data_IF_132953451243
#
_entry.id   IF_132953451243
#
_cell.length_a   1.000
_cell.length_b   1.000
_cell.length_c   1.000
_cell.angle_alpha   90.00
_cell.angle_beta   90.00
_cell.angle_gamma   90.00
#
_symmetry.space_group_name_H-M   'P 1'
#
loop_
_entity.id
_entity.type
_entity.pdbx_description
1 polymer ?
#
# COMPACT_ATOMS: atom_id res chain seq x y z
N UNK A 1 1.20 -18.87 7.31
CA UNK A 1 2.61 -17.71 7.35
C UNK A 1 2.96 -17.70 6.07
N UNK A 2 2.93 -16.11 6.46
CA UNK A 2 3.32 -15.30 4.91
C UNK A 2 4.34 -15.58 4.56
N UNK A 3 4.67 -15.70 3.07
CA UNK A 3 6.24 -15.51 2.65
C UNK A 3 6.73 -14.34 2.27
N UNK A 4 8.19 -14.28 2.23
CA UNK A 4 9.06 -12.86 2.39
C UNK A 4 8.22 -11.67 1.11
N UNK A 5 7.87 -12.03 -0.06
CA UNK A 5 7.58 -11.12 -0.78
C UNK A 5 6.03 -10.50 -0.03
N UNK A 6 5.16 -11.39 0.24
CA UNK A 6 3.56 -10.89 1.10
C UNK A 6 3.89 -10.33 2.48
N UNK A 7 5.40 -10.32 2.99
CA UNK A 7 5.26 -9.60 3.75
C UNK A 7 6.08 -8.18 3.73
N UNK A 8 6.51 -7.81 2.44
CA UNK A 8 6.97 -6.66 1.45
C UNK A 8 6.11 -5.88 1.37
N UNK A 9 5.34 -6.58 0.20
CA UNK A 9 3.95 -6.15 -0.18
C UNK A 9 2.86 -5.39 0.97
N UNK A 10 2.85 -6.24 1.86
CA UNK A 10 2.08 -5.47 3.32
C UNK A 10 2.80 -4.17 3.57
N UNK A 11 3.96 -3.90 3.79
CA UNK A 11 4.79 -2.98 4.31
C UNK A 11 4.79 -2.25 3.32
N UNK A 12 5.00 -2.43 2.19
CA UNK A 12 4.54 -0.88 1.14
C UNK A 12 3.03 -0.97 1.05
N UNK A 13 2.21 -1.76 1.05
CA UNK A 13 0.73 -0.79 0.61
C UNK A 13 0.37 -0.38 2.05
N UNK A 14 1.19 -0.52 3.19
CA UNK A 14 0.57 0.00 4.63
C UNK A 14 1.16 1.39 4.80
N UNK A 15 2.43 2.02 3.42
CA UNK A 15 3.43 3.01 3.67
C UNK A 15 4.31 3.00 4.10
N UNK A 16 4.64 2.16 4.84
CA UNK A 16 6.39 1.73 5.62
C UNK A 16 7.32 1.64 4.05
N UNK A 17 8.44 2.38 4.30
CA UNK A 17 9.93 2.11 3.78
C UNK A 17 10.26 0.77 3.67
N UNK A 18 11.13 0.35 2.68
CA UNK A 18 11.57 -1.04 2.43
C UNK A 18 12.89 -1.31 3.20
N UNK A 19 12.73 -2.65 3.91
CA UNK A 19 13.24 -3.62 4.63
C UNK A 19 15.27 -3.00 4.78
N UNK A 20 15.59 -3.69 3.25
CA UNK A 20 16.96 -3.88 3.44
C UNK A 20 17.15 -5.45 4.08
N UNK A 21 18.10 -6.15 3.30
CA UNK A 21 18.72 -7.26 3.53
C UNK A 21 19.50 -7.39 4.64
N UNK A 22 19.65 -6.42 5.26
CA UNK A 22 21.39 -6.32 6.11
C UNK A 22 21.01 -5.54 7.07
N UNK A 23 20.84 -5.89 8.68
CA UNK A 23 21.22 -4.78 9.53
C UNK A 23 22.65 -3.96 9.42
N UNK A 24 22.52 -2.88 8.48
CA UNK A 24 23.45 -1.88 8.54
C UNK A 24 23.09 -0.73 9.05
N UNK A 25 23.48 0.15 9.61
CA UNK A 25 23.36 1.16 10.23
C UNK A 25 22.47 1.06 11.65
N UNK A 26 22.09 2.17 12.81
CA UNK A 26 21.41 2.32 13.26
C UNK A 26 20.27 3.51 12.97
N UNK A 27 20.48 3.73 11.75
CA UNK A 27 19.29 4.69 10.96
C UNK A 27 17.84 3.60 10.12
N UNK A 28 18.32 2.48 10.65
CA UNK A 28 17.20 1.78 9.97
C UNK A 28 16.08 1.42 10.88
N UNK A 29 14.54 1.98 9.93
CA UNK A 29 13.62 1.81 10.61
C UNK A 29 12.91 0.64 10.91
N UNK A 30 13.99 -0.04 11.71
CA UNK A 30 13.07 -1.31 12.03
C UNK A 30 13.19 -1.12 13.69
N UNK A 31 14.35 0.21 14.34
CA UNK A 31 14.10 0.67 15.56
C UNK A 31 12.60 1.13 15.89
N UNK A 32 11.73 1.48 14.35
CA UNK A 32 10.33 2.27 14.58
C UNK A 32 9.57 1.24 15.82
N UNK A 33 9.05 1.70 16.96
CA UNK A 33 8.04 0.83 17.38
C UNK A 33 6.66 0.21 16.55
N UNK A 34 6.28 0.86 15.92
CA UNK A 34 5.57 0.93 14.55
C UNK A 34 6.12 -0.67 13.87
N UNK A 35 7.38 -0.77 13.44
CA UNK A 35 7.36 -1.78 12.69
C UNK A 35 8.04 -3.12 13.70
N UNK A 36 8.14 -2.79 14.27
CA UNK A 36 8.42 -4.05 15.55
C UNK A 36 6.68 -4.46 15.81
N UNK A 37 6.00 -3.40 15.94
CA UNK A 37 4.48 -4.16 16.26
C UNK A 37 3.73 -4.83 14.72
N UNK A 38 4.05 -4.18 13.52
CA UNK A 38 3.59 -4.76 12.04
C UNK A 38 4.53 -6.39 12.39
N UNK A 39 5.88 -6.47 12.39
CA UNK A 39 6.47 -7.87 12.56
C UNK A 39 5.86 -8.66 13.18
N UNK A 40 5.47 -8.55 14.73
CA UNK A 40 5.13 -9.09 15.65
C UNK A 40 3.70 -9.64 14.89
N UNK A 41 3.05 -8.90 14.54
CA UNK A 41 1.56 -9.31 14.06
C UNK A 41 1.65 -10.50 12.72
N UNK A 42 2.17 -9.89 11.73
CA UNK A 42 2.23 -10.61 10.44
C UNK A 42 3.09 -12.04 11.00
N UNK A 43 3.46 -12.53 12.40
CA UNK A 43 4.25 -13.86 12.23
C UNK A 43 2.92 -14.29 13.31
N UNK A 44 1.95 -13.77 13.67
CA UNK A 44 1.19 -14.35 14.76
C UNK A 44 -0.25 -14.22 14.34
N UNK A 45 -0.98 -13.48 12.95
CA UNK A 45 -2.16 -13.90 12.64
C UNK A 45 -2.34 -15.11 12.64
N UNK A 46 -3.65 -15.30 13.04
CA UNK A 46 -4.32 -16.73 12.41
C UNK A 46 -4.88 -17.04 11.14
N UNK A 47 -4.83 -18.04 10.77
CA UNK A 47 -4.92 -18.53 9.60
C UNK A 47 -6.32 -17.75 8.84
N UNK A 48 -7.37 -17.97 9.58
CA UNK A 48 -8.12 -16.74 8.86
C UNK A 48 -8.47 -15.23 8.52
N UNK A 49 -7.19 -14.79 9.61
CA UNK A 49 -6.97 -13.62 9.55
C UNK A 49 -5.87 -13.20 8.31
N UNK A 50 -5.02 -14.66 8.18
CA UNK A 50 -4.02 -14.58 6.95
C UNK A 50 -4.85 -14.80 5.54
N UNK A 51 -5.63 -15.31 5.68
CA UNK A 51 -6.51 -15.18 4.12
C UNK A 51 -7.68 -14.19 3.65
N UNK A 52 -7.64 -13.00 4.90
CA UNK A 52 -7.96 -12.05 5.26
C UNK A 52 -6.91 -11.11 4.48
N UNK A 53 -5.88 -10.84 4.65
CA UNK A 53 -4.75 -10.13 4.35
C UNK A 53 -4.24 -10.77 2.68
N UNK A 54 -4.20 -11.59 2.55
CA UNK A 54 -4.17 -11.98 0.69
C UNK A 54 -5.01 -11.33 0.10
N UNK A 55 -6.39 -11.30 0.47
CA UNK A 55 -7.36 -10.91 -0.16
C UNK A 55 -7.09 -9.60 -0.23
N UNK A 56 -6.86 -8.79 0.68
CA UNK A 56 -6.36 -7.15 0.22
C UNK A 56 -5.08 -7.27 -0.61
N UNK A 57 -4.54 -7.77 -0.15
CA UNK A 57 -3.21 -7.80 -1.18
C UNK A 57 -3.20 -8.49 -2.83
N UNK A 58 -4.59 -9.14 -2.99
CA UNK A 58 -4.98 -9.15 -4.50
C UNK A 58 -5.77 -8.22 -4.75
N UNK A 59 -6.60 -7.59 -3.83
CA UNK A 59 -7.54 -6.19 -4.48
C UNK A 59 -6.40 -5.34 -4.29
N UNK A 60 -5.34 -5.12 -3.84
CA UNK A 60 -4.49 -3.76 -3.58
C UNK A 60 -3.35 -3.72 -5.13
N UNK A 61 -2.92 -5.21 -5.04
CA UNK A 61 -2.28 -5.31 -6.72
C UNK A 61 -3.56 -4.97 -7.74
N UNK A 62 -4.15 -5.06 -8.14
CA UNK A 62 -5.43 -5.17 -9.06
C UNK A 62 -5.28 -3.34 -9.05
N UNK A 63 -5.55 -2.89 -8.28
CA UNK A 63 -5.81 -1.28 -7.42
C UNK A 63 -4.84 -0.30 -7.93
N UNK A 64 -4.13 -0.78 -7.71
CA UNK A 64 -2.44 -0.52 -8.13
C UNK A 64 -2.05 -0.52 -9.92
N UNK A 65 -2.14 -2.00 -10.53
CA UNK A 65 -2.08 -1.67 -11.90
C UNK A 65 -3.26 -0.38 -12.37
N UNK A 66 -4.04 -0.33 -12.07
CA UNK A 66 -5.46 0.29 -12.72
C UNK A 66 -5.05 1.64 -12.95
N UNK A 67 -4.30 2.37 -11.38
CA UNK A 67 -3.98 3.76 -11.35
C UNK A 67 -3.11 4.21 -13.07
N UNK A 68 -1.89 3.85 -13.21
CA UNK A 68 -1.19 4.17 -14.35
C UNK A 68 -2.01 3.67 -15.83
N UNK A 69 -2.77 2.67 -15.95
CA UNK A 69 -3.40 2.38 -17.31
C UNK A 69 -4.66 3.51 -17.07
N UNK A 70 -4.88 4.38 -16.30
CA UNK A 70 -5.90 5.60 -16.56
C UNK A 70 -5.22 6.71 -17.52
N UNK A 71 -4.01 6.05 -17.64
CA UNK A 71 -2.98 7.10 -18.90
C UNK A 71 -3.32 7.26 -20.38
N UNK A 72 -3.54 5.29 -20.44
CA UNK A 72 -3.82 5.43 -21.92
C UNK A 72 -5.12 6.17 -22.43
N UNK A 73 -5.75 6.68 -21.56
CA UNK A 73 -7.13 7.98 -22.64
C UNK A 73 -6.15 9.36 -22.12
N UNK A 74 -5.37 9.85 -21.62
CA UNK A 74 -4.95 11.06 -21.42
C UNK A 74 -5.18 12.02 -22.11
N UNK A 75 -4.64 11.28 -23.13
CA UNK A 75 -4.26 12.46 -24.56
C UNK A 75 -5.66 12.71 -25.41
N UNK A 76 -6.75 12.22 -25.17
CA UNK A 76 -8.45 12.26 -25.85
C UNK A 76 -9.57 12.05 -24.79
N UNK A 77 -9.94 13.72 -24.89
CA UNK A 77 -10.92 14.21 -24.21
C UNK A 77 -12.45 13.62 -24.94
N UNK A 78 -12.50 13.69 -26.16
CA UNK A 78 -13.37 12.80 -26.34
C UNK A 78 -13.13 12.45 -27.41
N UNK A 79 -13.89 10.90 -27.63
CA UNK A 79 -13.75 10.26 -28.72
C UNK A 79 -15.61 10.17 -29.42
N UNK A 80 -15.83 10.60 -30.18
CA UNK A 80 -17.09 10.46 -30.89
C UNK A 80 -18.53 10.99 -30.05
N UNK A 81 -19.50 10.13 -29.31
CA UNK A 81 -20.01 10.38 -28.55
C UNK A 81 -19.59 9.92 -27.35
N UNK A 82 -18.26 9.45 -26.94
CA UNK A 82 -18.07 8.93 -25.45
C UNK A 82 -17.19 10.06 -25.01
N UNK A 83 -17.56 10.54 -23.93
CA UNK A 83 -16.62 11.42 -23.21
C UNK A 83 -16.10 10.88 -21.64
N UNK A 84 -15.01 10.82 -21.81
CA UNK A 84 -13.64 10.47 -20.57
C UNK A 84 -14.13 11.17 -19.04
N UNK A 85 -14.05 10.39 -17.86
CA UNK A 85 -13.98 11.21 -16.54
C UNK A 85 -12.49 11.66 -16.64
N UNK A 86 -12.89 12.90 -16.56
CA UNK A 86 -11.49 13.50 -16.60
C UNK A 86 -11.05 13.65 -14.99
N UNK A 87 -11.48 13.08 -13.91
CA UNK A 87 -10.94 12.35 -13.28
C UNK A 87 -10.49 11.04 -12.52
N UNK A 88 -10.71 10.32 -13.44
CA UNK A 88 -10.42 9.04 -13.80
C UNK A 88 -9.10 8.45 -12.65
N UNK A 89 -8.15 9.44 -13.17
CA UNK A 89 -6.47 8.75 -12.41
C UNK A 89 -6.62 8.94 -10.82
N UNK A 90 -7.66 9.97 -10.79
CA UNK A 90 -7.92 10.84 -9.01
C UNK A 90 -8.35 9.92 -8.14
N UNK A 91 -9.04 9.72 -8.67
CA UNK A 91 -10.57 8.56 -8.48
C UNK A 91 -9.78 7.00 -8.00
N UNK A 92 -9.31 6.92 -8.92
CA UNK A 92 -8.90 5.33 -8.68
C UNK A 92 -7.61 5.12 -7.87
N UNK A 93 -6.37 6.30 -7.54
CA UNK A 93 -5.92 6.90 -6.86
C UNK A 93 -5.95 6.84 -5.30
N UNK A 94 -7.30 7.77 -5.39
CA UNK A 94 -7.69 7.69 -3.53
C UNK A 94 -8.39 6.25 -3.48
N UNK A 95 -9.12 5.76 -4.17
CA UNK A 95 -9.58 4.35 -3.99
C UNK A 95 -7.99 3.14 -3.70
N UNK A 96 -6.99 3.65 -4.01
CA UNK A 96 -6.10 2.61 -3.70
C UNK A 96 -5.80 2.80 -2.25
N UNK A 97 -5.47 4.37 -2.43
CA UNK A 97 -4.91 4.85 -1.13
C UNK A 97 -5.75 4.34 0.73
N UNK A 98 -7.69 4.44 -0.08
CA UNK A 98 -8.40 3.94 0.87
C UNK A 98 -8.06 2.34 1.63
N UNK A 99 -7.76 1.66 -0.11
CA UNK A 99 -7.73 0.36 0.54
C UNK A 99 -6.63 0.09 1.45
N UNK A 100 -5.49 0.94 1.00
CA UNK A 100 -4.57 0.92 1.73
C UNK A 100 -4.26 0.98 3.24
N UNK A 101 -5.41 1.91 3.54
CA UNK A 101 -5.14 2.80 5.01
C UNK A 101 -6.50 1.53 5.96
N UNK A 102 -7.47 0.97 5.18
CA UNK A 102 -8.15 0.03 5.40
C UNK A 102 -7.26 -1.22 5.98
N UNK A 103 -6.24 -1.50 4.78
CA UNK A 103 -5.43 -2.67 5.58
C UNK A 103 -4.58 -2.56 7.09
N UNK A 104 -4.39 -1.12 6.53
CA UNK A 104 -3.90 -0.42 8.29
C UNK A 104 -4.48 -1.00 9.13
N UNK A 105 -5.42 -0.55 9.56
CA UNK A 105 -7.03 -0.81 10.22
C UNK A 105 -7.16 -1.92 10.43
N UNK A 106 -6.91 -2.73 9.64
CA UNK A 106 -7.06 -4.67 9.65
C UNK A 106 -6.32 -5.19 11.00
N UNK A 107 -4.92 -4.09 10.32
CA UNK A 107 -3.69 -4.69 10.90
C UNK A 107 -3.50 -4.05 12.27
N UNK A 108 -4.66 -3.18 12.29
CA UNK A 108 -4.08 -2.37 13.87
C UNK A 108 -2.92 -1.64 14.07
N UNK A 109 -2.31 -1.74 13.03
CA UNK A 109 -0.89 -0.33 12.62
C UNK A 109 -1.46 1.36 11.99
N UNK A 110 -0.81 2.11 12.60
CA UNK A 110 -1.68 3.49 12.26
C UNK A 110 -0.67 3.28 10.67
N UNK A 111 -1.04 3.92 9.73
CA UNK A 111 -0.17 4.46 8.09
C UNK A 111 0.76 4.62 8.37
N UNK A 112 1.62 4.38 7.46
CA UNK A 112 2.93 4.54 7.65
C UNK A 112 3.34 6.17 6.83
N UNK A 113 4.88 6.36 6.70
CA UNK A 113 4.70 7.96 6.40
C UNK A 113 4.79 8.57 4.93
N UNK A 114 4.51 6.92 3.90
CA UNK A 114 3.94 7.57 2.46
C UNK A 114 2.43 7.22 1.96
N UNK A 115 1.23 7.03 3.10
CA UNK A 115 -0.28 7.26 3.25
C UNK A 115 -0.49 8.79 4.05
N UNK A 116 0.88 9.36 4.65
CA UNK A 116 0.40 10.61 5.61
C UNK A 116 -0.05 11.64 4.15
N UNK A 117 -1.17 12.80 4.92
CA UNK A 117 -1.66 13.49 3.83
C UNK A 117 -0.52 14.57 3.31
N UNK A 118 -0.62 14.51 1.88
CA UNK A 118 0.91 15.41 1.20
C UNK A 118 2.05 15.19 1.54
N UNK A 119 2.71 14.33 -0.29
CA UNK A 119 3.87 14.68 -0.39
C UNK A 119 4.00 13.40 -0.11
N UNK A 120 5.88 13.12 -0.89
CA UNK A 120 6.51 12.39 -0.41
C UNK A 120 7.55 12.74 1.11
N UNK A 121 6.90 12.42 1.95
CA UNK A 121 7.68 12.91 3.50
C UNK A 121 8.81 11.77 3.71
N UNK A 122 9.87 12.69 3.77
CA UNK A 122 11.12 12.06 4.21
C UNK A 122 11.00 12.17 5.78
N UNK A 123 11.30 10.96 6.17
CA UNK A 123 11.25 10.50 7.81
C UNK A 123 13.38 10.96 8.28
N UNK A 124 13.45 11.94 8.58
CA UNK A 124 14.34 12.18 8.97
C UNK A 124 15.09 11.53 10.41
#
# INVERSE_FOLDING_TARGET
MFTDAQKTDIRRFCGYPAYGATPAGFDNWRFYQVYGLLEFRLNNLSAAETNVVLTYLAQLAALEFAVPRAGDGMDTDQAAVWTRNRHEARDRAQLFDDWRRRLCGFLGVPPGPALADGGITWVV
#
